data_IF_788867143828
#
_entry.id   IF_788867143828
#
_cell.length_a   1.000
_cell.length_b   1.000
_cell.length_c   1.000
_cell.angle_alpha   90.00
_cell.angle_beta   90.00
_cell.angle_gamma   90.00
#
_symmetry.space_group_name_H-M   'P 1'
#
loop_
_entity.id
_entity.type
_entity.pdbx_description
1 polymer ?
#
# COMPACT_ATOMS: atom_id res chain seq x y z
N UNK A 1 -1.39 10.78 -2.49
CA UNK A 1 0.01 11.44 -1.91
C UNK A 1 1.30 11.02 -1.72
N UNK A 2 2.23 11.29 -1.41
CA UNK A 2 3.38 10.83 -1.63
C UNK A 2 4.28 11.26 -0.03
N UNK A 3 5.33 9.61 -0.18
CA UNK A 3 5.93 9.53 0.79
C UNK A 3 7.87 9.68 0.49
N UNK A 4 8.47 9.55 1.68
CA UNK A 4 9.94 9.26 1.59
C UNK A 4 9.77 7.83 1.76
N UNK A 5 10.34 6.94 1.18
CA UNK A 5 10.64 5.10 0.83
C UNK A 5 12.00 5.46 1.39
N UNK A 6 12.00 4.58 2.69
CA UNK A 6 13.03 3.85 2.31
C UNK A 6 13.82 2.79 1.98
N UNK A 7 14.40 1.93 0.80
CA UNK A 7 14.75 1.20 -0.02
C UNK A 7 15.44 0.34 0.92
N UNK A 8 14.75 -0.82 1.43
CA UNK A 8 15.17 -1.78 2.33
C UNK A 8 16.02 -3.10 1.87
N UNK A 9 14.69 -3.46 0.51
CA UNK A 9 15.72 -5.01 -0.27
C UNK A 9 14.80 -4.74 -1.42
N UNK A 10 15.59 -5.20 -2.34
CA UNK A 10 15.31 -5.53 -3.88
C UNK A 10 15.49 -6.97 -3.95
N UNK A 11 14.83 -7.19 -4.88
CA UNK A 11 14.40 -8.93 -4.95
C UNK A 11 15.01 -9.23 -6.56
N UNK A 12 16.21 -10.16 -6.42
CA UNK A 12 17.04 -10.42 -7.20
C UNK A 12 16.83 -11.20 -8.44
N UNK A 13 15.91 -11.45 -8.21
CA UNK A 13 15.19 -12.42 -9.25
C UNK A 13 13.94 -11.62 -9.90
N UNK A 14 13.13 -10.93 -9.00
CA UNK A 14 11.66 -10.23 -9.22
C UNK A 14 12.04 -8.53 -9.37
N UNK A 15 12.31 -8.38 -10.38
CA UNK A 15 12.71 -6.64 -10.67
C UNK A 15 11.54 -5.30 -9.72
N UNK A 16 10.29 -6.03 -10.15
CA UNK A 16 9.36 -5.36 -9.71
C UNK A 16 9.09 -5.31 -8.18
N UNK A 17 9.51 -6.48 -7.50
CA UNK A 17 9.89 -6.56 -5.97
C UNK A 17 10.52 -5.21 -5.34
N UNK A 18 9.86 -4.94 -4.57
CA UNK A 18 10.46 -3.37 -2.82
C UNK A 18 9.91 -3.72 -2.05
N UNK A 19 10.98 -3.76 -0.96
CA UNK A 19 10.80 -3.84 0.21
C UNK A 19 11.30 -2.44 0.61
N UNK A 20 10.18 -1.44 1.18
CA UNK A 20 10.02 -0.15 1.72
C UNK A 20 9.89 0.18 3.21
N UNK A 21 10.58 1.18 3.27
CA UNK A 21 10.10 1.53 4.70
C UNK A 21 9.79 3.10 4.74
N UNK A 22 8.24 3.27 5.29
CA UNK A 22 7.87 4.40 5.38
C UNK A 22 7.00 4.71 6.89
N UNK A 23 7.79 5.71 7.02
CA UNK A 23 6.97 6.08 8.76
C UNK A 23 7.04 5.03 9.57
N UNK A 24 8.32 4.71 9.82
CA UNK A 24 8.58 3.36 10.75
C UNK A 24 7.59 2.04 9.95
N UNK A 25 6.79 1.93 9.06
CA UNK A 25 6.21 1.01 8.11
C UNK A 25 6.84 0.41 7.75
N UNK A 26 7.42 -0.72 7.50
CA UNK A 26 7.90 -1.88 6.49
C UNK A 26 6.96 -2.83 5.85
N UNK A 27 6.90 -2.36 4.62
CA UNK A 27 5.65 -3.63 3.64
C UNK A 27 6.60 -3.98 2.17
N UNK A 28 6.37 -5.22 1.44
CA UNK A 28 6.93 -5.20 0.19
C UNK A 28 5.91 -4.92 -0.87
N UNK A 29 6.21 -4.20 -1.66
CA UNK A 29 5.10 -3.77 -2.59
C UNK A 29 5.83 -4.02 -3.73
N UNK A 30 5.19 -3.81 -4.99
CA UNK A 30 5.57 -4.15 -6.26
C UNK A 30 5.76 -2.75 -7.01
N UNK A 31 6.21 -2.23 -8.12
CA UNK A 31 6.57 -0.90 -8.80
C UNK A 31 6.32 -0.82 -9.60
N UNK A 32 4.73 -0.18 -10.02
CA UNK A 32 4.12 -0.09 -11.33
C UNK A 32 5.25 0.68 -12.36
N UNK A 33 5.95 2.05 -11.70
CA UNK A 33 6.41 2.83 -12.37
C UNK A 33 7.74 3.27 -11.57
N UNK A 34 8.87 3.11 -12.29
CA UNK A 34 10.36 3.47 -11.63
C UNK A 34 11.37 4.19 -12.63
N UNK A 35 11.44 5.26 -12.52
CA UNK A 35 12.01 6.01 -13.96
C UNK A 35 13.63 5.99 -13.98
N UNK A 36 14.22 5.97 -12.82
CA UNK A 36 15.77 5.42 -12.49
C UNK A 36 15.87 4.03 -11.62
N UNK A 37 17.22 4.14 -11.57
CA UNK A 37 17.67 3.11 -10.99
C UNK A 37 17.98 3.54 -9.11
N UNK A 38 17.13 2.44 -8.57
CA UNK A 38 17.09 2.44 -7.08
C UNK A 38 17.92 1.87 -6.37
N UNK A 39 18.40 2.45 -5.19
CA UNK A 39 19.82 1.29 -4.50
C UNK A 39 18.76 1.23 -2.99
N UNK A 40 19.18 0.04 -2.35
CA UNK A 40 19.30 -0.16 -0.89
C UNK A 40 20.16 0.99 -0.14
N UNK A 41 19.24 1.44 0.99
CA UNK A 41 19.70 2.35 1.95
C UNK A 41 19.33 3.67 1.39
N UNK A 42 19.19 4.08 0.50
CA UNK A 42 18.46 5.55 0.43
C UNK A 42 17.25 5.41 0.18
N UNK A 43 16.33 6.81 0.49
CA UNK A 43 15.19 7.02 -0.04
C UNK A 43 14.80 7.81 -0.98
N UNK A 44 13.43 7.77 -1.05
CA UNK A 44 12.74 7.63 -3.16
C UNK A 44 11.53 8.80 -3.21
N UNK A 45 11.19 9.77 -3.39
CA UNK A 45 9.89 9.89 -2.93
C UNK A 45 8.60 9.07 -3.71
N UNK A 46 7.90 8.50 -3.45
CA UNK A 46 7.07 7.27 -3.83
C UNK A 46 5.36 7.90 -3.67
N UNK A 47 4.27 7.45 -4.54
CA UNK A 47 3.30 7.24 -4.09
C UNK A 47 3.13 5.98 -3.73
N UNK A 48 1.95 5.40 -3.16
CA UNK A 48 1.37 4.27 -2.40
C UNK A 48 -0.06 3.79 -3.01
N UNK A 49 0.01 2.64 -3.36
CA UNK A 49 -1.33 2.26 -4.07
C UNK A 49 -1.71 0.57 -3.44
N UNK A 50 -2.83 -0.30 -4.36
CA UNK A 50 -2.75 -1.16 -3.87
C UNK A 50 -3.10 -2.18 -5.62
N UNK A 51 -3.14 -3.16 -5.66
CA UNK A 51 -3.91 -4.33 -6.47
C UNK A 51 -4.93 -5.53 -5.96
N UNK A 52 -6.00 -5.34 -6.45
CA UNK A 52 -7.10 -6.28 -6.70
C UNK A 52 -7.23 -6.99 -8.04
N UNK A 53 -6.89 -8.53 -8.08
CA UNK A 53 -7.01 -9.43 -8.82
C UNK A 53 -8.21 -9.95 -9.07
N UNK A 54 -9.36 -10.18 -8.19
CA UNK A 54 -10.45 -10.15 -7.78
C UNK A 54 -11.56 -9.08 -7.46
N UNK A 55 -12.57 -9.17 -6.62
CA UNK A 55 -13.20 -8.48 -5.99
C UNK A 55 -12.63 -8.19 -4.61
N UNK A 56 -12.95 -6.78 -4.34
CA UNK A 56 -12.27 -5.97 -3.17
C UNK A 56 -13.02 -6.52 -2.07
N UNK A 57 -12.88 -7.30 -1.00
CA UNK A 57 -13.24 -7.23 0.40
C UNK A 57 -12.52 -6.70 1.18
N UNK A 58 -13.72 -5.93 1.66
CA UNK A 58 -13.68 -5.02 2.86
C UNK A 58 -15.21 -4.99 3.92
N UNK A 59 -14.60 -4.84 5.09
CA UNK A 59 -15.34 -5.20 6.21
C UNK A 59 -14.80 -3.85 7.18
N UNK A 60 -16.13 -3.61 8.18
CA UNK A 60 -15.89 -2.65 8.58
C UNK A 60 -15.15 -3.25 10.44
N UNK A 61 -14.71 -2.63 11.10
CA UNK A 61 -13.38 -3.23 12.18
C UNK A 61 -14.27 -1.97 13.96
N UNK A 62 -14.21 -2.73 14.57
CA UNK A 62 -14.79 -1.73 15.87
C UNK A 62 -13.22 -1.37 16.90
N UNK A 63 -11.95 -2.06 16.40
CA UNK A 63 -10.84 -1.89 16.90
C UNK A 63 -10.50 -0.60 15.47
N UNK A 64 -9.78 0.43 16.26
CA UNK A 64 -9.08 1.46 16.01
C UNK A 64 -7.82 1.35 15.50
N UNK A 65 -7.58 0.17 14.55
CA UNK A 65 -6.13 -0.35 14.43
C UNK A 65 -5.88 0.60 12.94
N UNK A 66 -4.74 0.70 12.73
CA UNK A 66 -3.63 1.24 12.02
C UNK A 66 -2.80 0.75 11.70
N UNK A 67 -2.81 -0.77 10.19
CA UNK A 67 -1.95 -1.59 10.25
C UNK A 67 -1.56 -2.01 8.64
N UNK A 68 -0.20 -2.64 8.36
CA UNK A 68 -0.33 -3.51 7.06
C UNK A 68 0.31 -4.47 8.04
N UNK A 69 -0.66 -5.52 7.32
CA UNK A 69 -0.29 -6.95 7.88
C UNK A 69 -0.15 -7.90 6.45
N UNK A 70 1.09 -8.51 6.33
CA UNK A 70 1.65 -9.08 5.22
C UNK A 70 0.71 -10.66 5.15
N UNK A 71 -0.05 -11.68 4.39
CA UNK A 71 -0.92 -12.75 4.94
C UNK A 71 0.19 -13.77 4.39
N UNK A 72 0.34 -15.14 5.02
CA UNK A 72 1.57 -15.91 4.77
C UNK A 72 2.44 -15.67 4.84
N UNK A 73 3.18 -16.47 3.44
CA UNK A 73 3.77 -16.16 2.55
C UNK A 73 4.14 -15.35 1.00
N UNK A 74 3.07 -15.06 1.08
CA UNK A 74 2.51 -14.63 -0.41
C UNK A 74 2.72 -12.96 -0.48
N UNK A 75 2.22 -12.48 -1.45
CA UNK A 75 1.97 -10.85 -1.29
C UNK A 75 0.99 -10.15 -0.69
N UNK A 76 -0.09 -10.65 -0.54
CA UNK A 76 -1.30 -10.35 -0.07
C UNK A 76 -1.19 -9.43 1.49
N UNK A 77 -1.44 -8.48 1.82
CA UNK A 77 -2.05 -7.81 2.70
C UNK A 77 -3.40 -7.58 3.14
N UNK A 78 -3.36 -7.77 4.82
CA UNK A 78 -4.68 -7.06 5.25
C UNK A 78 -4.21 -5.21 5.56
N UNK A 79 -5.20 -4.35 4.93
CA UNK A 79 -5.02 -2.67 5.16
C UNK A 79 -5.77 -2.71 6.19
N UNK A 80 -5.73 -2.28 7.04
CA UNK A 80 -6.35 -1.61 8.31
C UNK A 80 -5.94 -0.12 8.57
N UNK A 81 -7.48 0.39 8.58
CA UNK A 81 -7.23 1.84 8.42
C UNK A 81 -8.43 2.98 8.51
N UNK A 82 -8.75 3.93 8.54
CA UNK A 82 -9.60 4.95 8.43
C UNK A 82 -10.18 5.08 7.10
N UNK A 83 -11.05 4.92 6.31
CA UNK A 83 -11.73 5.27 4.80
C UNK A 83 -12.14 6.04 4.51
N UNK A 84 -10.83 6.71 3.24
CA UNK A 84 -11.66 8.00 2.78
C UNK A 84 -12.26 7.79 1.75
N UNK A 85 -13.08 9.20 1.01
CA UNK A 85 -13.31 8.85 -0.40
C UNK A 85 -12.24 8.06 -1.63
N UNK A 86 -11.24 8.31 -1.44
CA UNK A 86 -10.29 8.28 -2.60
C UNK A 86 -8.88 6.77 -1.83
N UNK A 87 -8.71 7.17 -0.81
CA UNK A 87 -7.58 6.07 -0.01
C UNK A 87 -7.88 5.52 1.55
N UNK A 88 -7.30 4.84 1.98
CA UNK A 88 -7.26 4.30 3.24
C UNK A 88 -6.08 5.21 4.09
N UNK A 89 -6.46 5.65 5.23
CA UNK A 89 -5.25 5.87 6.12
C UNK A 89 -4.98 4.69 7.23
N UNK A 90 -3.89 3.64 6.44
CA UNK A 90 -3.72 2.88 7.41
C UNK A 90 -2.47 3.17 8.72
N UNK A 91 -2.21 4.35 9.12
CA UNK A 91 -0.99 5.22 9.65
C UNK A 91 0.11 5.73 8.49
N UNK A 92 0.33 5.37 7.21
CA UNK A 92 0.43 5.74 5.73
C UNK A 92 -1.11 6.14 5.02
N UNK A 93 -0.95 6.60 3.91
CA UNK A 93 -1.90 6.60 3.16
C UNK A 93 -2.31 5.77 1.99
N UNK A 94 -2.38 5.27 1.70
CA UNK A 94 -2.96 4.30 0.52
C UNK A 94 -3.98 4.57 -0.45
N UNK A 95 -3.34 5.14 -1.53
CA UNK A 95 -4.65 5.35 -2.06
C UNK A 95 -4.84 4.20 -3.21
N UNK A 96 -6.55 4.49 -3.53
CA UNK A 96 -7.44 4.07 -4.64
C UNK A 96 -7.54 4.48 -5.97
N UNK A 97 -5.95 3.72 -6.89
CA UNK A 97 -6.01 4.26 -8.05
C UNK A 97 -7.16 3.59 -9.18
N UNK A 98 -7.76 2.43 -8.74
CA UNK A 98 -8.85 1.92 -9.25
C UNK A 98 -10.77 2.17 -9.15
N UNK A 99 -10.54 3.30 -8.43
CA UNK A 99 -12.10 3.48 -8.08
C UNK A 99 -12.68 3.04 -6.94
N UNK A 100 -11.94 1.23 -6.33
CA UNK A 100 -13.07 0.50 -5.99
C UNK A 100 -13.93 1.19 -4.71
N UNK A 101 -13.39 2.18 -4.29
CA UNK A 101 -13.81 2.83 -2.55
C UNK A 101 -15.15 3.29 -3.46
N UNK A 102 -15.62 3.37 -4.24
CA UNK A 102 -16.40 4.37 -5.13
C UNK A 102 -18.13 3.76 -4.44
N UNK A 103 -17.81 2.11 -4.66
CA UNK A 103 -18.96 1.62 -3.94
C UNK A 103 -19.22 1.31 -3.07
N UNK A 104 -17.98 2.12 -1.53
CA UNK A 104 -18.18 1.71 -0.78
C UNK A 104 -18.26 3.54 0.20
N UNK A 105 -18.82 4.46 -0.10
CA UNK A 105 -18.96 5.10 -0.11
C UNK A 105 -19.61 5.57 1.46
N UNK A 106 -20.77 4.59 1.86
CA UNK A 106 -21.58 4.31 3.57
C UNK A 106 -20.00 3.74 4.59
N UNK A 107 -18.82 3.13 3.94
CA UNK A 107 -18.14 3.53 5.09
C UNK A 107 -17.07 4.55 5.37
N UNK A 108 -17.11 5.52 4.68
CA UNK A 108 -16.45 6.31 4.61
C UNK A 108 -15.85 7.17 6.30
N UNK A 109 -15.06 7.05 7.14
CA UNK A 109 -14.80 7.57 7.91
C UNK A 109 -14.76 6.60 9.15
N UNK A 110 -15.05 5.16 8.54
CA UNK A 110 -14.96 4.55 9.41
C UNK A 110 -14.22 3.30 9.33
N UNK A 111 -12.98 3.10 10.83
CA UNK A 111 -12.41 1.83 10.26
C UNK A 111 -12.84 0.44 9.64
N UNK A 112 -11.81 0.43 9.05
CA UNK A 112 -12.29 -1.13 7.98
C UNK A 112 -10.75 -2.01 7.59
N UNK A 113 -11.14 -2.90 7.31
CA UNK A 113 -10.08 -4.21 7.35
C UNK A 113 -10.61 -4.15 5.58
N UNK A 114 -9.36 -4.17 4.40
CA UNK A 114 -9.57 -4.63 3.05
C UNK A 114 -8.41 -5.64 3.42
N UNK A 115 -8.85 -7.07 2.17
CA UNK A 115 -7.49 -7.44 2.04
C UNK A 115 -7.15 -7.12 0.41
N UNK A 116 -6.13 -6.86 0.11
CA UNK A 116 -5.84 -6.80 -1.17
C UNK A 116 -4.83 -7.94 -1.60
N UNK A 117 -3.95 -7.89 -2.99
CA UNK A 117 -3.39 -8.69 -3.45
C UNK A 117 -2.53 -8.20 -3.51
N UNK A 118 -1.93 -7.33 -3.77
CA UNK A 118 -0.56 -6.38 -3.83
C UNK A 118 -0.68 -5.06 -3.36
N UNK A 119 0.58 -4.41 -2.59
CA UNK A 119 0.55 -3.02 -2.46
C UNK A 119 1.36 -2.80 -3.45
N UNK A 120 0.78 -1.98 -4.42
CA UNK A 120 1.34 -1.13 -5.50
C UNK A 120 2.45 0.83 -5.26
N UNK A 121 3.35 0.37 -6.02
CA UNK A 121 4.56 1.63 -5.51
C UNK A 121 4.58 2.20 -7.00
N UNK A 122 4.81 3.26 -6.64
CA UNK A 122 5.02 4.16 -7.84
C UNK A 122 5.88 5.11 -7.28
N UNK A 123 7.46 5.11 -7.95
CA UNK A 123 8.48 6.00 -7.61
C UNK A 123 8.54 7.15 -8.63
N UNK A 124 8.28 8.56 -8.16
CA UNK A 124 7.92 9.82 -8.45
C UNK A 124 9.29 10.13 -9.13
N UNK A 125 9.26 11.56 -10.07
CA UNK A 125 9.71 11.91 -10.73
C UNK A 125 10.50 12.91 -9.00
N UNK A 126 12.36 13.06 -9.61
CA UNK A 126 12.95 14.10 -8.40
C UNK A 126 12.55 15.36 -9.22
#
# INVERSE_FOLDING_TARGET
>A
MEYLALVKRLDPHIEEEVTLEVEGIEFTGFTSVCPYEIEVGKSYPVSIGFTILDELEIRVIYDEKKELERIGSGYKYYIRGILNRDSIDAGITILDEDEYFADYLGLIGKYVELQVDRISVEFLKR
#
